data_IF_397261307089
#
_entry.id   IF_397261307089
#
_cell.length_a   1.000
_cell.length_b   1.000
_cell.length_c   1.000
_cell.angle_alpha   90.00
_cell.angle_beta   90.00
_cell.angle_gamma   90.00
#
_symmetry.space_group_name_H-M   'P 1'
#
loop_
_entity.id
_entity.type
_entity.pdbx_description
1 polymer ?
#
# COMPACT_ATOMS: atom_id res chain seq x y z
N UNK A 1 -8.48 29.51 -24.41
CA UNK A 1 -8.31 29.12 -23.27
C UNK A 1 -7.23 28.45 -22.91
N UNK A 2 -6.11 29.00 -22.24
CA UNK A 2 -5.09 28.79 -21.80
C UNK A 2 -5.41 27.38 -20.52
N UNK A 3 -4.96 26.29 -21.35
CA UNK A 3 -4.90 24.97 -20.73
C UNK A 3 -4.15 25.25 -19.20
N UNK A 4 -4.62 25.44 -17.99
CA UNK A 4 -4.28 25.21 -16.75
C UNK A 4 -3.03 23.64 -16.87
N UNK A 5 -2.07 24.20 -16.36
CA UNK A 5 -1.27 22.96 -16.06
C UNK A 5 -1.13 23.02 -14.61
N UNK A 6 -2.41 21.66 -14.37
CA UNK A 6 -2.12 20.97 -13.41
C UNK A 6 -0.52 21.54 -12.40
N UNK A 7 -0.28 22.08 -11.37
CA UNK A 7 0.65 22.44 -10.61
C UNK A 7 0.16 21.67 -9.34
N UNK A 8 2.50 21.13 -9.18
CA UNK A 8 2.42 20.18 -7.78
C UNK A 8 2.64 20.58 -6.82
N UNK A 9 2.47 20.14 -5.10
CA UNK A 9 3.57 20.95 -3.91
C UNK A 9 4.21 19.38 -3.36
N UNK A 10 5.43 19.93 -2.45
CA UNK A 10 5.74 18.32 -2.20
C UNK A 10 5.84 19.03 -0.45
N UNK A 11 5.00 17.33 0.20
CA UNK A 11 4.61 17.86 1.94
C UNK A 11 5.29 16.13 2.25
N UNK A 12 5.92 16.68 3.70
CA UNK A 12 6.54 15.84 4.15
C UNK A 12 5.08 15.11 5.12
N UNK A 13 5.15 14.03 5.24
CA UNK A 13 4.16 13.64 5.55
C UNK A 13 4.59 11.98 6.49
N UNK A 14 4.14 12.24 7.45
CA UNK A 14 4.36 10.66 8.86
C UNK A 14 3.14 9.54 7.76
N UNK A 15 3.77 8.50 7.38
CA UNK A 15 3.12 7.50 6.93
C UNK A 15 3.14 6.46 8.12
N UNK A 16 2.16 5.39 8.40
CA UNK A 16 2.17 4.20 8.55
C UNK A 16 1.35 3.31 7.90
N UNK A 17 1.24 2.25 7.82
CA UNK A 17 0.81 0.60 7.36
C UNK A 17 1.72 -0.42 7.22
N UNK A 18 0.71 -1.73 7.41
CA UNK A 18 1.03 -3.22 7.62
C UNK A 18 1.56 -3.59 6.12
N UNK A 19 2.71 -4.11 6.36
CA UNK A 19 2.95 -5.01 4.85
C UNK A 19 2.89 -6.36 5.29
N UNK A 20 2.54 -7.22 3.87
CA UNK A 20 2.39 -8.26 3.95
C UNK A 20 3.47 -8.77 3.02
N UNK A 21 4.22 -9.98 2.85
CA UNK A 21 5.29 -10.72 2.58
C UNK A 21 5.52 -11.74 2.38
N UNK A 22 4.74 -12.87 1.47
CA UNK A 22 4.58 -13.93 0.76
C UNK A 22 3.88 -14.73 2.42
N UNK A 23 4.91 -15.76 3.09
CA UNK A 23 4.41 -16.06 4.34
C UNK A 23 3.98 -15.54 6.02
N UNK A 24 5.34 -13.94 5.73
CA UNK A 24 5.82 -13.69 6.77
C UNK A 24 4.81 -12.82 7.54
N UNK A 25 4.95 -13.01 8.93
CA UNK A 25 4.37 -12.16 9.59
C UNK A 25 4.48 -10.78 9.39
N UNK A 26 2.88 -10.17 9.68
CA UNK A 26 2.90 -8.95 9.23
C UNK A 26 3.63 -7.92 9.55
N UNK A 27 4.40 -7.02 8.61
CA UNK A 27 5.80 -5.90 9.23
C UNK A 27 4.43 -4.55 9.15
N UNK A 28 4.81 -3.96 10.54
CA UNK A 28 4.61 -2.86 10.78
C UNK A 28 5.96 -1.75 10.58
N UNK A 29 5.13 -0.63 8.80
CA UNK A 29 5.95 0.47 8.70
C UNK A 29 5.55 1.42 9.22
N UNK A 30 6.34 2.38 9.68
CA UNK A 30 6.18 3.92 10.34
C UNK A 30 7.43 5.06 9.71
N UNK A 31 7.15 5.63 8.83
CA UNK A 31 8.18 6.95 8.36
C UNK A 31 8.22 8.22 7.21
N UNK A 32 9.11 9.28 7.57
CA UNK A 32 8.44 10.13 6.88
C UNK A 32 8.80 9.99 5.40
N UNK A 33 7.44 10.44 4.56
CA UNK A 33 7.79 10.27 3.35
C UNK A 33 7.33 12.16 2.67
N UNK A 34 8.00 12.26 1.44
CA UNK A 34 8.22 13.00 0.69
C UNK A 34 7.07 13.06 -0.43
N UNK A 35 5.67 13.26 -0.23
CA UNK A 35 4.36 12.91 -0.95
C UNK A 35 4.58 14.12 -2.27
N UNK A 36 3.56 13.98 -3.15
CA UNK A 36 3.23 15.23 -4.14
C UNK A 36 1.55 15.44 -3.73
N UNK A 37 1.24 16.64 -3.88
CA UNK A 37 -0.29 17.26 -3.37
C UNK A 37 -0.24 17.95 -4.78
N UNK A 38 -1.20 16.99 -5.49
CA UNK A 38 -1.77 17.79 -7.20
C UNK A 38 -2.95 18.75 -6.96
N UNK A 39 -2.83 19.55 -7.78
CA UNK A 39 -4.09 20.65 -8.18
C UNK A 39 -4.72 20.89 -9.20
N UNK A 40 -6.11 20.74 -9.27
CA UNK A 40 -7.26 20.92 -10.22
C UNK A 40 -6.84 22.20 -10.93
N UNK A 41 -6.64 23.16 -9.65
CA UNK A 41 -6.51 24.57 -10.07
C UNK A 41 -5.54 24.98 -8.60
N UNK A 42 -4.34 25.88 -9.36
CA UNK A 42 -3.55 25.95 -8.43
C UNK A 42 -3.58 27.69 -7.98
N UNK A 43 -4.46 28.48 -8.26
CA UNK A 43 -4.57 29.69 -7.89
C UNK A 43 -5.59 29.27 -6.32
N UNK A 44 -6.66 28.82 -6.66
CA UNK A 44 -7.80 28.19 -5.52
C UNK A 44 -7.58 27.43 -4.59
N UNK A 45 -5.88 26.27 -4.74
CA UNK A 45 -5.53 25.20 -4.10
C UNK A 45 -6.28 24.47 -4.00
N UNK A 46 -6.98 24.12 -4.99
CA UNK A 46 -8.09 22.91 -5.14
C UNK A 46 -7.72 21.46 -5.49
N UNK A 47 -7.83 20.72 -4.57
CA UNK A 47 -6.85 19.47 -4.40
C UNK A 47 -7.25 18.82 -5.39
N UNK A 48 -6.71 17.78 -6.56
CA UNK A 48 -6.81 16.88 -7.33
C UNK A 48 -6.67 15.33 -6.47
N UNK A 49 -7.43 14.87 -6.10
CA UNK A 49 -8.01 14.16 -4.43
C UNK A 49 -7.33 12.63 -5.10
N UNK A 50 -7.60 12.73 -6.55
CA UNK A 50 -7.39 10.95 -7.21
C UNK A 50 -5.74 11.04 -7.25
N UNK A 51 -5.69 11.81 -7.99
CA UNK A 51 -4.14 11.98 -8.69
C UNK A 51 -2.98 11.96 -7.12
N UNK A 52 -3.39 12.49 -6.36
CA UNK A 52 -2.76 12.48 -5.03
C UNK A 52 -2.30 11.44 -4.40
N UNK A 53 -3.85 10.97 -4.44
CA UNK A 53 -4.30 9.52 -4.08
C UNK A 53 -3.64 8.38 -4.60
N UNK A 54 -3.27 8.98 -5.60
CA UNK A 54 -2.61 7.36 -6.48
C UNK A 54 -1.06 7.47 -6.34
N UNK A 55 -0.67 8.56 -6.47
CA UNK A 55 0.82 8.99 -6.20
C UNK A 55 1.37 8.37 -4.86
N UNK A 56 0.25 9.02 -3.49
CA UNK A 56 1.36 8.88 -2.17
C UNK A 56 0.60 6.85 -2.38
N UNK A 57 -0.50 6.37 -2.92
CA UNK A 57 -0.17 4.83 -2.99
C UNK A 57 1.01 4.25 -3.86
N UNK A 58 1.12 4.95 -4.82
CA UNK A 58 2.26 4.62 -5.37
C UNK A 58 3.85 4.60 -4.86
N UNK A 59 4.07 5.62 -3.79
CA UNK A 59 5.25 6.15 -2.89
C UNK A 59 5.20 4.93 -1.85
N UNK A 60 4.02 5.19 -1.21
CA UNK A 60 4.14 4.25 0.25
C UNK A 60 4.54 2.40 -0.46
N UNK A 61 3.51 2.20 -1.70
CA UNK A 61 4.57 0.86 -1.95
C UNK A 61 5.67 1.08 -2.38
N UNK A 62 6.05 1.84 -3.03
CA UNK A 62 7.69 1.63 -3.72
C UNK A 62 8.43 1.55 -2.37
N UNK A 63 8.22 2.49 -1.76
CA UNK A 63 9.51 2.91 -0.70
C UNK A 63 9.13 1.21 0.35
N UNK A 64 7.93 1.13 1.04
CA UNK A 64 7.94 -0.21 1.53
C UNK A 64 8.32 -1.76 1.17
N UNK A 65 8.25 -1.66 -0.63
CA UNK A 65 8.89 -2.79 -1.51
C UNK A 65 10.42 -2.86 -1.29
N UNK A 66 10.76 -1.70 -1.33
CA UNK A 66 12.29 -1.71 -1.18
C UNK A 66 12.95 -2.13 0.30
N UNK A 67 12.25 -2.13 0.94
CA UNK A 67 12.98 -2.11 2.52
C UNK A 67 12.62 -3.92 2.63
N UNK A 68 11.41 -3.90 2.60
CA UNK A 68 11.03 -5.65 2.83
C UNK A 68 12.19 -6.12 2.04
N UNK A 69 12.28 -6.26 0.38
CA UNK A 69 12.99 -6.89 -0.58
C UNK A 69 14.46 -6.85 0.01
N UNK A 70 15.07 -6.10 -0.03
CA UNK A 70 16.18 -5.65 0.54
C UNK A 70 16.80 -6.57 2.05
N UNK A 71 15.69 -6.80 2.78
CA UNK A 71 15.59 -7.60 4.09
C UNK A 71 16.07 -9.00 3.68
N UNK A 72 14.85 -9.41 2.79
CA UNK A 72 15.25 -10.74 1.54
C UNK A 72 16.61 -10.77 1.16
N UNK A 73 17.33 -9.93 1.08
CA UNK A 73 18.16 -9.70 0.20
C UNK A 73 17.68 -9.70 -1.79
N UNK A 74 16.20 -9.71 -2.00
CA UNK A 74 15.72 -9.67 -3.61
C UNK A 74 15.93 -8.47 -4.35
N UNK A 75 15.77 -8.40 -5.57
CA UNK A 75 15.86 -7.08 -6.51
C UNK A 75 14.37 -6.62 -6.55
N UNK A 76 14.55 -5.17 -6.53
CA UNK A 76 13.19 -4.63 -6.87
C UNK A 76 13.31 -4.14 -8.50
N UNK A 77 12.51 -4.61 -9.25
CA UNK A 77 12.68 -4.27 -11.16
C UNK A 77 11.81 -4.31 -11.20
N UNK A 78 10.82 -4.98 -10.92
CA UNK A 78 9.07 -5.17 -11.18
C UNK A 78 8.67 -3.81 -11.93
N UNK A 79 7.73 -4.32 -13.15
CA UNK A 79 6.82 -2.60 -13.33
C UNK A 79 5.47 -2.75 -12.24
N UNK A 80 5.17 -1.86 -12.14
CA UNK A 80 4.23 -1.81 -11.41
C UNK A 80 2.93 -1.21 -11.78
N UNK A 81 1.59 -2.82 -11.40
CA UNK A 81 0.51 -2.36 -11.79
C UNK A 81 -0.57 -2.76 -10.48
N UNK A 82 -0.14 -1.48 -9.62
CA UNK A 82 -1.32 -1.66 -8.67
C UNK A 82 -2.83 -1.79 -8.20
N UNK A 83 -3.24 -2.43 -7.91
CA UNK A 83 -4.58 -2.65 -7.10
C UNK A 83 -4.71 -3.07 -6.64
N UNK A 84 -6.33 -2.50 -6.37
CA UNK A 84 -6.80 -2.79 -4.55
C UNK A 84 -7.67 -4.29 -4.04
N UNK A 85 -8.01 -4.56 -3.61
CA UNK A 85 -8.77 -5.70 -2.68
C UNK A 85 -9.64 -5.29 -2.01
N UNK A 86 -10.70 -5.78 -1.44
CA UNK A 86 -11.06 -5.29 0.01
C UNK A 86 -10.24 -6.30 0.92
N UNK A 87 -10.37 -5.99 2.37
CA UNK A 87 -9.81 -6.26 3.73
C UNK A 87 -10.67 -7.08 4.17
N UNK A 88 -11.54 -8.17 3.60
CA UNK A 88 -12.95 -8.29 4.64
C UNK A 88 -12.63 -9.05 6.09
N UNK A 89 -11.07 -9.47 6.28
CA UNK A 89 -11.06 -10.21 7.55
C UNK A 89 -10.36 -8.78 8.36
N UNK A 90 -10.75 -7.61 7.90
CA UNK A 90 -10.37 -6.17 8.76
C UNK A 90 -11.19 -5.28 9.11
N UNK A 91 -12.14 -5.75 8.33
CA UNK A 91 -13.72 -4.65 8.08
C UNK A 91 -13.28 -3.82 6.98
N UNK A 92 -14.85 -2.85 6.81
CA UNK A 92 -14.38 -1.07 6.33
C UNK A 92 -13.91 -0.85 7.40
N UNK A 93 -13.03 0.44 7.40
CA UNK A 93 -12.82 0.82 5.45
C UNK A 93 -11.46 0.13 4.90
N UNK A 94 -10.69 -0.93 5.26
CA UNK A 94 -9.73 -1.10 4.88
C UNK A 94 -9.24 -1.81 3.39
N UNK A 95 -8.58 -1.97 3.11
CA UNK A 95 -8.28 -2.46 1.83
C UNK A 95 -6.90 -2.56 1.33
N UNK A 96 -6.24 -3.70 0.51
CA UNK A 96 -4.90 -4.25 0.30
C UNK A 96 -4.71 -3.82 -1.14
N UNK A 97 -3.42 -2.88 -0.93
CA UNK A 97 -3.09 -2.47 -2.14
C UNK A 97 -1.54 -3.41 -2.05
N UNK A 98 -1.76 -4.00 -3.88
CA UNK A 98 -0.92 -4.98 -4.17
C UNK A 98 -0.31 -4.79 -5.13
N UNK A 99 0.83 -5.23 -5.99
CA UNK A 99 1.16 -5.14 -7.25
C UNK A 99 0.63 -6.69 -7.95
N UNK A 100 -0.34 -6.83 -8.66
CA UNK A 100 -0.94 -7.96 -9.96
C UNK A 100 0.63 -8.04 -10.70
N UNK A 101 1.27 -7.32 -10.95
CA UNK A 101 2.38 -8.19 -11.76
C UNK A 101 4.07 -8.45 -11.13
N UNK A 102 3.87 -8.74 -9.96
CA UNK A 102 4.80 -9.21 -8.91
C UNK A 102 5.11 -10.95 -9.62
N UNK A 103 6.89 -10.74 -10.02
CA UNK A 103 7.05 -11.96 -10.03
C UNK A 103 7.14 -12.64 -8.72
N UNK A 104 7.13 -13.89 -9.05
CA UNK A 104 7.60 -14.72 -7.91
C UNK A 104 9.02 -14.49 -7.23
N UNK A 105 9.70 -14.52 -6.00
CA UNK A 105 10.38 -14.54 -5.40
C UNK A 105 12.22 -15.27 -6.08
N UNK A 106 12.74 -15.41 -5.74
CA UNK A 106 13.83 -15.64 -6.17
C UNK A 106 14.50 -17.00 -5.25
N UNK A 107 13.95 -17.02 -4.20
CA UNK A 107 14.00 -18.16 -3.08
C UNK A 107 13.33 -18.69 -2.50
N UNK A 108 11.53 -18.08 -2.58
CA UNK A 108 11.00 -18.33 -1.65
C UNK A 108 9.59 -18.43 -2.69
N UNK A 109 8.51 -19.24 -2.59
CA UNK A 109 7.11 -19.39 -2.93
C UNK A 109 6.30 -17.92 -2.07
N UNK A 110 6.16 -16.78 -2.70
CA UNK A 110 5.99 -15.41 -1.99
C UNK A 110 4.25 -14.95 -2.36
N UNK A 111 3.87 -15.85 -2.11
CA UNK A 111 2.31 -15.81 -2.31
C UNK A 111 1.77 -14.96 -0.87
N UNK A 112 0.83 -14.12 -1.11
CA UNK A 112 0.15 -13.13 -0.22
C UNK A 112 -0.94 -14.07 0.22
N UNK A 113 -1.08 -14.83 1.24
CA UNK A 113 -2.31 -15.95 1.07
C UNK A 113 -3.76 -15.18 1.56
N UNK A 114 -3.55 -14.09 2.50
CA UNK A 114 -4.25 -13.27 2.67
C UNK A 114 -5.11 -12.76 1.21
N UNK A 115 -4.72 -13.06 0.20
CA UNK A 115 -5.42 -12.69 -1.17
C UNK A 115 -5.91 -14.06 -1.85
N UNK A 116 -5.53 -14.77 -1.24
CA UNK A 116 -5.65 -16.33 -2.22
C UNK A 116 -7.50 -16.21 -2.91
N UNK A 117 -8.42 -16.00 -1.92
CA UNK A 117 -9.49 -16.05 -2.21
C UNK A 117 -10.17 -14.54 -3.42
N UNK A 118 -9.43 -13.65 -3.49
CA UNK A 118 -9.54 -12.62 -4.89
C UNK A 118 -8.55 -12.75 -5.46
N UNK A 119 -7.80 -13.10 -5.17
CA UNK A 119 -6.39 -13.32 -6.44
C UNK A 119 -5.30 -14.49 -5.92
N UNK A 120 -5.77 -15.90 -6.31
CA UNK A 120 -5.12 -16.68 -5.87
C UNK A 120 -3.26 -16.66 -6.55
N UNK A 121 -2.76 -15.73 -7.53
CA UNK A 121 -1.89 -15.06 -8.43
C UNK A 121 -1.07 -14.54 -7.83
N UNK A 122 -1.62 -13.68 -6.52
CA UNK A 122 -0.98 -12.52 -5.45
C UNK A 122 0.33 -12.79 -4.99
N UNK A 123 1.18 -12.09 -5.73
CA UNK A 123 2.52 -12.41 -4.81
C UNK A 123 3.37 -11.60 -4.48
N UNK A 124 4.59 -11.20 -3.43
CA UNK A 124 5.50 -10.71 -3.39
C UNK A 124 4.77 -9.57 -2.09
N UNK A 125 4.58 -8.21 -2.26
CA UNK A 125 4.23 -7.30 -1.20
C UNK A 125 3.13 -7.02 -1.12
N UNK A 126 1.94 -6.80 -0.74
CA UNK A 126 1.11 -6.49 -0.24
C UNK A 126 1.12 -5.35 1.13
N UNK A 127 0.38 -3.85 0.93
CA UNK A 127 0.39 -3.21 1.97
C UNK A 127 -1.20 -2.91 2.56
N UNK A 128 -1.34 -2.82 3.41
CA UNK A 128 -2.96 -2.10 4.30
C UNK A 128 -2.85 -0.81 3.99
N UNK A 129 -4.39 0.07 3.07
CA UNK A 129 -4.62 1.10 3.09
C UNK A 129 -5.73 1.31 3.56
N UNK A 130 -6.35 2.80 3.97
CA UNK A 130 -7.71 2.83 4.43
C UNK A 130 -7.96 3.55 2.99
N UNK A 131 -9.89 2.90 2.84
CA UNK A 131 -10.64 3.99 2.13
C UNK A 131 -10.99 5.04 2.80
N UNK A 132 -11.34 6.42 1.91
CA UNK A 132 -11.56 7.73 2.60
C UNK A 132 -13.41 7.10 2.08
N UNK A 133 -14.35 8.77 2.44
CA UNK A 133 -15.25 8.42 2.35
C UNK A 133 -15.59 8.98 0.75
N UNK A 134 -14.24 9.60 0.26
CA UNK A 134 -14.27 10.57 -1.20
C UNK A 134 -14.04 9.52 -2.32
N UNK A 135 -13.75 8.26 -2.16
CA UNK A 135 -13.21 6.90 -2.74
C UNK A 135 -11.77 6.96 -2.51
N UNK A 136 -11.02 7.94 -2.24
CA UNK A 136 -9.57 7.97 -2.32
C UNK A 136 -8.63 7.26 -0.85
N UNK A 137 -7.56 6.47 -1.16
CA UNK A 137 -6.72 5.65 -0.19
C UNK A 137 -5.87 7.05 0.07
N UNK A 138 -5.59 6.37 1.64
CA UNK A 138 -4.73 6.91 2.49
C UNK A 138 -4.09 6.02 3.02
N UNK A 139 -2.69 6.29 3.85
CA UNK A 139 -2.45 5.50 4.81
C UNK A 139 -2.75 5.19 6.39
N UNK A 140 -2.80 4.72 6.82
CA UNK A 140 -3.10 3.89 8.08
C UNK A 140 -3.13 5.35 9.48
N UNK A 141 -3.31 5.23 10.38
CA UNK A 141 -2.94 5.95 11.85
C UNK A 141 -2.12 4.74 12.15
N UNK A 142 -1.02 5.40 13.51
CA UNK A 142 -0.68 4.25 14.26
C UNK A 142 -1.30 3.35 15.08
N UNK A 143 -2.24 4.09 15.58
CA UNK A 143 -3.41 3.11 16.61
C UNK A 143 -3.87 2.06 15.77
N UNK A 144 -4.63 2.53 14.57
CA UNK A 144 -4.94 1.91 13.66
C UNK A 144 -4.03 0.33 13.00
N UNK A 145 -3.00 1.23 12.72
CA UNK A 145 -2.15 -0.14 12.03
C UNK A 145 -1.32 -1.16 13.20
N UNK A 146 -1.19 -0.68 14.58
CA UNK A 146 -0.40 -1.73 15.10
C UNK A 146 -2.12 -2.58 15.74
N UNK A 147 -3.40 -1.77 15.52
CA UNK A 147 -4.52 -2.97 15.97
C UNK A 147 -4.64 -3.87 14.28
N UNK A 148 -4.48 -3.42 13.31
CA UNK A 148 -4.86 -4.35 12.17
C UNK A 148 -3.27 -5.35 12.34
N UNK A 149 -1.97 -5.31 12.84
CA UNK A 149 -0.83 -6.16 12.67
C UNK A 149 -1.72 -7.04 13.55
N UNK A 150 -2.28 -7.05 14.51
CA UNK A 150 -3.00 -7.58 15.63
C UNK A 150 -3.79 -8.67 15.14
N UNK A 151 -4.72 -8.48 14.45
CA UNK A 151 -5.65 -9.11 13.58
C UNK A 151 -5.06 -10.21 12.66
N UNK A 152 -4.38 -9.27 11.85
CA UNK A 152 -3.18 -9.94 10.99
C UNK A 152 -2.53 -11.16 11.14
N UNK A 153 -1.68 -10.58 12.06
CA UNK A 153 -0.88 -11.95 12.91
C UNK A 153 -1.53 -12.89 13.57
N UNK A 154 -2.71 -12.43 14.06
CA UNK A 154 -3.79 -14.11 14.55
C UNK A 154 -4.15 -14.90 13.36
N UNK A 155 -4.75 -14.08 12.19
CA UNK A 155 -5.20 -14.67 11.41
C UNK A 155 -4.02 -15.83 10.78
N UNK A 156 -3.18 -15.32 10.64
CA UNK A 156 -1.82 -16.03 9.89
C UNK A 156 -0.88 -17.50 10.92
N UNK A 157 -1.52 -17.21 12.42
CA UNK A 157 -0.65 -18.39 12.97
C UNK A 157 -2.34 -19.42 13.22
N UNK A 158 -3.72 -18.73 12.90
CA UNK A 158 -4.48 -20.26 12.73
C UNK A 158 -4.38 -20.73 11.49
N UNK A 159 -3.82 -20.41 10.50
CA UNK A 159 -3.70 -21.17 9.42
C UNK A 159 -2.38 -21.82 9.29
N UNK A 160 -2.23 -21.69 10.36
CA UNK A 160 -0.55 -22.54 10.14
C UNK A 160 -1.10 -24.23 11.10
N UNK A 161 -2.18 -24.48 12.19
CA UNK A 161 -2.76 -25.44 12.46
C UNK A 161 -3.39 -26.27 11.98
#
# INVERSE_FOLDING_TARGET
MEKQTPGFEHLRQNVCTIALYGHDQPYFFRGTLVLRTYYTDTRTHKIDALRTSAYAMDTMFYETNKVIRSAHREPYSEARHLVTAPADMLGNPYRILYNRRALPGTMEDNFIVLLRSHDPEARGLAIVAKLQENGTLTWLREDEARQVQKVLSAMMNYEEE
#
